data_IF_314526729035
#
_entry.id   IF_314526729035
#
_cell.length_a   1.000
_cell.length_b   1.000
_cell.length_c   1.000
_cell.angle_alpha   90.00
_cell.angle_beta   90.00
_cell.angle_gamma   90.00
#
_symmetry.space_group_name_H-M   'P 1'
#
loop_
_entity.id
_entity.type
_entity.pdbx_description
1 polymer ?
#
# COMPACT_ATOMS: atom_id res chain seq x y z
N UNK A 1 3.28 -10.14 -3.30
CA UNK A 1 2.23 -8.50 -2.90
C UNK A 1 2.43 -8.30 -4.26
N UNK A 2 2.93 -7.63 -4.87
CA UNK A 2 2.11 -7.29 -6.25
C UNK A 2 1.03 -7.87 -7.01
N UNK A 3 1.14 -9.15 -7.19
CA UNK A 3 0.15 -9.96 -8.29
C UNK A 3 -0.96 -10.09 -7.16
N UNK A 4 -1.00 -10.43 -5.92
CA UNK A 4 -2.30 -10.33 -5.05
C UNK A 4 -2.91 -9.33 -5.22
N UNK A 5 -2.44 -8.20 -4.88
CA UNK A 5 -2.62 -6.23 -5.17
C UNK A 5 -3.68 -6.54 -6.71
N UNK A 6 -2.67 -7.02 -7.23
CA UNK A 6 -3.82 -6.91 -9.18
C UNK A 6 -5.27 -7.66 -9.02
N UNK A 7 -4.81 -8.98 -8.32
CA UNK A 7 -6.56 -9.67 -7.78
C UNK A 7 -7.48 -8.64 -7.57
N UNK A 8 -7.07 -8.48 -6.13
CA UNK A 8 -8.05 -7.55 -4.86
C UNK A 8 -8.53 -6.37 -5.84
N UNK A 9 -7.67 -5.70 -6.90
CA UNK A 9 -7.90 -4.58 -7.88
C UNK A 9 -9.33 -4.95 -8.46
N UNK A 10 -9.94 -6.16 -8.89
CA UNK A 10 -11.11 -6.46 -9.60
C UNK A 10 -11.94 -6.90 -8.17
N UNK A 11 -12.04 -6.96 -7.05
CA UNK A 11 -12.99 -6.67 -6.39
C UNK A 11 -12.90 -5.35 -5.35
N UNK A 12 -11.94 -5.12 -5.07
CA UNK A 12 -12.43 -3.93 -4.60
C UNK A 12 -11.61 -2.48 -5.43
N UNK A 13 -12.18 -1.64 -5.61
CA UNK A 13 -11.85 -0.46 -6.43
C UNK A 13 -10.85 0.57 -5.77
N UNK A 14 -9.72 0.62 -6.38
CA UNK A 14 -8.71 1.27 -5.64
C UNK A 14 -7.89 1.38 -6.50
N UNK A 15 -6.78 2.81 -6.40
CA UNK A 15 -5.68 3.38 -7.38
C UNK A 15 -4.10 2.94 -6.59
N UNK A 16 -3.38 2.08 -7.70
CA UNK A 16 -2.30 1.66 -7.59
C UNK A 16 -1.06 2.26 -7.83
N UNK A 17 -0.01 3.21 -7.35
CA UNK A 17 1.38 3.62 -8.19
C UNK A 17 2.34 2.88 -7.29
N UNK A 18 3.27 2.13 -8.17
CA UNK A 18 4.19 1.67 -7.99
C UNK A 18 5.71 2.82 -7.65
N UNK A 19 6.10 2.84 -6.73
CA UNK A 19 7.38 4.11 -6.60
C UNK A 19 8.57 3.21 -6.08
N UNK A 20 9.65 3.88 -6.85
CA UNK A 20 11.15 3.51 -6.60
C UNK A 20 11.31 4.30 -5.06
N UNK A 21 11.69 3.14 -4.12
CA UNK A 21 11.94 3.95 -2.92
C UNK A 21 13.56 4.00 -2.40
N UNK A 22 14.02 3.72 -3.53
CA UNK A 22 15.80 3.96 -3.66
C UNK A 22 16.04 5.26 -4.57
N UNK A 23 14.54 6.04 -5.48
CA UNK A 23 15.27 6.82 -6.14
C UNK A 23 14.84 8.33 -5.51
N UNK A 24 14.13 8.01 -4.01
CA UNK A 24 14.28 9.56 -3.18
C UNK A 24 14.83 8.91 -1.85
N UNK A 25 15.28 10.19 -0.95
CA UNK A 25 16.41 9.56 -0.11
C UNK A 25 15.63 9.73 1.18
N UNK A 26 13.95 10.12 1.28
CA UNK A 26 13.39 10.49 2.39
C UNK A 26 12.58 9.21 2.35
N UNK A 27 12.25 8.83 0.82
CA UNK A 27 11.47 7.32 1.38
C UNK A 27 12.49 6.12 1.73
N UNK A 28 13.86 6.44 1.15
CA UNK A 28 14.58 5.34 1.38
C UNK A 28 15.09 5.44 2.92
N UNK A 29 14.97 6.60 3.51
CA UNK A 29 15.00 6.86 5.02
C UNK A 29 13.99 6.05 5.85
N UNK A 30 12.53 6.41 4.97
CA UNK A 30 11.49 5.56 5.41
C UNK A 30 10.94 4.48 5.75
N UNK A 31 11.52 4.00 4.13
CA UNK A 31 10.61 2.38 4.03
C UNK A 31 11.84 1.40 3.17
N UNK A 32 13.45 1.91 3.38
CA UNK A 32 14.48 1.28 2.63
C UNK A 32 14.54 -0.21 3.10
N UNK A 33 14.36 -0.36 4.37
CA UNK A 33 14.29 -2.19 4.55
C UNK A 33 12.68 -2.58 4.98
N UNK A 34 11.52 -1.81 4.95
CA UNK A 34 10.29 -2.54 4.62
C UNK A 34 9.87 -2.85 3.41
N UNK A 35 11.07 -2.93 2.68
CA UNK A 35 9.95 -3.31 1.35
C UNK A 35 10.26 -4.52 0.73
N UNK A 36 9.02 -5.10 0.16
CA UNK A 36 7.79 -4.26 -0.19
C UNK A 36 7.04 -3.52 0.74
N UNK A 37 7.01 -2.60 0.62
CA UNK A 37 5.55 -1.61 1.54
C UNK A 37 4.58 -0.97 0.78
N UNK A 38 3.15 -0.85 1.36
CA UNK A 38 1.88 -0.62 0.55
C UNK A 38 1.62 0.21 2.06
N UNK A 39 1.66 1.31 1.11
CA UNK A 39 1.12 3.16 2.22
C UNK A 39 0.35 3.36 1.05
N UNK A 40 -0.63 3.94 2.02
CA UNK A 40 -1.62 5.35 1.67
C UNK A 40 -0.95 6.53 2.14
N UNK A 41 -0.53 7.60 1.54
CA UNK A 41 0.14 8.96 2.18
C UNK A 41 1.45 8.48 2.82
N UNK A 42 1.00 8.63 3.77
CA UNK A 42 2.02 8.21 5.25
C UNK A 42 2.19 6.95 6.02
N UNK A 43 0.68 6.64 5.94
CA UNK A 43 0.18 5.33 6.68
C UNK A 43 0.95 4.27 5.85
N UNK A 44 1.22 3.52 6.79
CA UNK A 44 1.71 2.23 6.37
C UNK A 44 0.72 1.26 6.99
N UNK A 45 -0.15 0.22 5.76
CA UNK A 45 -0.97 -0.42 5.72
C UNK A 45 -0.43 -1.76 6.31
N UNK A 46 0.93 -2.55 5.31
CA UNK A 46 1.46 -3.49 5.64
C UNK A 46 2.75 -3.43 4.73
N UNK A 47 3.48 -4.36 5.10
CA UNK A 47 5.34 -4.22 4.98
C UNK A 47 5.46 -5.68 4.40
N UNK A 48 6.14 -6.42 3.83
CA UNK A 48 6.88 -7.79 3.80
C UNK A 48 5.40 -8.73 2.61
N UNK A 49 4.63 -8.57 3.53
CA UNK A 49 3.52 -9.49 3.06
C UNK A 49 2.46 -8.60 3.10
N UNK A 50 1.42 -9.02 1.91
CA UNK A 50 0.21 -8.28 2.04
C UNK A 50 -0.46 -8.91 2.76
N UNK A 51 -1.36 -7.67 3.62
CA UNK A 51 -2.40 -8.18 4.77
C UNK A 51 -3.82 -7.70 3.95
N UNK A 52 -4.51 -8.57 3.41
CA UNK A 52 -5.54 -8.45 2.82
C UNK A 52 -6.98 -7.84 3.93
N UNK A 53 -6.76 -7.89 4.71
CA UNK A 53 -8.09 -8.00 5.55
C UNK A 53 -7.40 -6.34 6.21
N UNK A 54 -6.42 -5.82 6.05
CA UNK A 54 -5.74 -4.33 7.07
C UNK A 54 -6.19 -3.70 5.98
N UNK A 55 -5.95 -4.04 4.69
CA UNK A 55 -6.29 -3.38 2.72
C UNK A 55 -7.55 -2.87 2.74
N UNK A 56 -8.29 -3.99 3.08
CA UNK A 56 -10.31 -4.03 3.45
C UNK A 56 -10.45 -3.33 4.75
N UNK A 57 -10.14 -3.33 5.38
CA UNK A 57 -10.15 -2.72 6.55
C UNK A 57 -10.02 -0.93 6.23
N UNK A 58 -8.59 -0.71 5.80
CA UNK A 58 -8.10 0.45 5.46
C UNK A 58 -9.20 1.87 4.34
N UNK A 59 -9.51 0.27 3.26
CA UNK A 59 -10.25 1.12 1.91
C UNK A 59 -12.05 1.00 2.58
N UNK A 60 -12.27 0.33 3.57
CA UNK A 60 -13.77 0.33 4.01
C UNK A 60 -13.62 2.22 4.93
N UNK A 61 -12.79 2.33 5.52
CA UNK A 61 -12.81 3.34 6.32
C UNK A 61 -12.18 4.69 5.97
N UNK A 62 -11.72 4.42 4.60
CA UNK A 62 -11.61 5.71 4.11
C UNK A 62 -13.18 5.94 2.96
N UNK A 63 -13.94 5.14 3.27
CA UNK A 63 -15.36 5.32 2.03
C UNK A 63 -16.39 6.01 3.09
N UNK A 64 -16.07 7.01 3.57
CA UNK A 64 -16.96 8.18 4.13
C UNK A 64 -16.00 9.53 4.42
N UNK A 65 -16.65 10.47 2.98
CA UNK A 65 -16.59 11.76 3.04
C UNK A 65 -15.68 12.36 3.41
N UNK A 66 -14.97 13.18 1.95
CA UNK A 66 -15.17 14.33 1.71
C UNK A 66 -15.27 15.11 -0.21
#
# INVERSE_FOLDING_TARGET
MWQHLQSLRETLAFELASINVDSDPDLQRRYGTLIPVLASEEEIICHYYLDPVGLERFLGAGSGTE
#
